data_IF_865018265605
#
_entry.id   IF_865018265605
#
_cell.length_a   1.000
_cell.length_b   1.000
_cell.length_c   1.000
_cell.angle_alpha   90.00
_cell.angle_beta   90.00
_cell.angle_gamma   90.00
#
_symmetry.space_group_name_H-M   'P 1'
#
loop_
_entity.id
_entity.type
_entity.pdbx_description
1 polymer ?
#
# COMPACT_ATOMS: atom_id res chain seq x y z
N UNK A 1 2.95 6.49 -7.76
CA UNK A 1 2.72 6.21 -5.95
C UNK A 1 2.68 7.76 -5.66
N UNK A 2 1.46 8.53 -4.61
CA UNK A 2 1.78 9.68 -4.20
C UNK A 2 2.29 9.83 -3.15
N UNK A 3 2.81 10.82 -2.54
CA UNK A 3 3.18 11.28 -1.20
C UNK A 3 2.86 10.13 0.37
N UNK A 4 3.57 9.67 0.93
CA UNK A 4 3.08 9.48 2.46
C UNK A 4 2.76 10.24 3.33
N UNK A 5 1.69 10.35 4.00
CA UNK A 5 1.70 11.43 4.96
C UNK A 5 1.95 10.95 6.99
N UNK A 6 2.38 11.30 7.35
CA UNK A 6 2.73 10.78 8.84
C UNK A 6 3.85 11.78 9.49
N UNK A 7 4.80 11.49 10.51
CA UNK A 7 5.70 12.46 11.33
C UNK A 7 6.57 12.25 10.18
N UNK A 8 7.64 13.04 9.97
CA UNK A 8 9.15 13.26 9.49
C UNK A 8 9.50 11.57 9.81
N UNK A 9 9.56 11.18 10.71
CA UNK A 9 10.52 9.81 10.84
C UNK A 9 9.69 8.73 10.49
N UNK A 10 8.43 8.52 10.42
CA UNK A 10 7.54 7.50 9.76
C UNK A 10 7.37 7.27 8.26
N UNK A 11 7.77 8.86 8.01
CA UNK A 11 7.38 8.95 6.37
C UNK A 11 8.40 7.61 5.63
N UNK A 12 9.60 8.45 5.49
CA UNK A 12 10.75 8.20 4.80
C UNK A 12 10.64 6.20 5.11
N UNK A 13 10.49 5.67 5.90
CA UNK A 13 10.55 4.14 6.74
C UNK A 13 9.12 3.78 5.80
N UNK A 14 8.04 4.13 5.55
CA UNK A 14 6.91 4.44 5.61
C UNK A 14 6.79 3.88 3.81
N UNK A 15 8.00 4.97 2.98
CA UNK A 15 8.04 5.13 1.65
C UNK A 15 8.78 3.24 1.02
N UNK A 16 9.58 3.12 2.26
CA UNK A 16 10.82 1.77 1.84
C UNK A 16 9.60 0.60 2.22
N UNK A 17 8.92 0.46 3.05
CA UNK A 17 8.23 -0.35 3.40
C UNK A 17 6.81 -0.60 1.85
N UNK A 18 6.55 0.61 1.90
CA UNK A 18 5.64 0.14 0.26
C UNK A 18 6.03 0.05 -0.88
N UNK A 19 7.29 0.40 -0.86
CA UNK A 19 8.13 -0.09 -2.29
C UNK A 19 8.68 -1.78 -2.26
N UNK A 20 9.13 -2.03 -1.05
CA UNK A 20 9.20 -3.68 -0.59
C UNK A 20 7.84 -4.38 -0.86
N UNK A 21 6.68 -4.27 -0.39
CA UNK A 21 5.48 -4.82 -0.43
C UNK A 21 5.33 -4.66 -1.66
N UNK A 22 4.55 -3.83 -2.58
CA UNK A 22 4.71 -3.67 -3.85
C UNK A 22 5.51 -4.51 -4.59
N UNK A 23 6.77 -4.83 -4.39
CA UNK A 23 7.52 -5.44 -5.15
C UNK A 23 7.58 -6.64 -4.82
N UNK A 24 7.15 -7.14 -3.59
CA UNK A 24 7.59 -8.62 -3.40
C UNK A 24 5.84 -8.86 -3.67
N UNK A 25 4.57 -8.22 -3.35
CA UNK A 25 3.75 -8.66 -3.89
C UNK A 25 3.62 -8.80 -5.80
N UNK A 26 4.09 -8.01 -6.29
CA UNK A 26 4.31 -7.78 -7.83
C UNK A 26 4.92 -9.26 -8.36
N UNK A 27 6.11 -9.42 -8.11
CA UNK A 27 7.02 -10.54 -7.76
C UNK A 27 5.96 -12.18 -7.50
N UNK A 28 5.77 -12.06 -6.21
CA UNK A 28 4.85 -13.54 -6.03
C UNK A 28 3.63 -12.95 -7.23
N UNK A 29 2.86 -12.34 -7.26
CA UNK A 29 1.36 -12.86 -7.93
C UNK A 29 1.45 -12.43 -9.53
N UNK A 30 2.44 -11.80 -9.62
CA UNK A 30 2.76 -11.11 -11.31
C UNK A 30 3.22 -12.23 -12.00
N UNK A 31 4.56 -11.81 -11.52
CA UNK A 31 5.97 -12.64 -12.18
C UNK A 31 5.87 -13.91 -11.80
N UNK A 32 5.36 -14.50 -10.49
CA UNK A 32 5.83 -16.20 -10.41
C UNK A 32 4.06 -16.46 -10.31
N UNK A 33 3.48 -15.47 -10.01
CA UNK A 33 1.92 -15.92 -10.41
C UNK A 33 1.18 -16.37 -11.35
N UNK A 34 -0.35 -15.94 -11.54
CA UNK A 34 -0.99 -16.17 -12.74
C UNK A 34 -1.84 -14.74 -12.67
N UNK A 35 -1.68 -13.75 -11.49
CA UNK A 35 -2.20 -12.13 -11.90
C UNK A 35 -2.01 -11.74 -13.03
N UNK A 36 -2.54 -10.62 -13.54
CA UNK A 36 -2.60 -10.49 -15.04
C UNK A 36 -1.96 -9.34 -14.47
N UNK A 37 -1.34 -8.34 -15.56
CA UNK A 37 -1.01 -6.81 -15.19
C UNK A 37 -2.65 -6.16 -14.94
N UNK A 38 -3.82 -6.00 -15.45
CA UNK A 38 -4.75 -5.37 -15.67
C UNK A 38 -5.09 -5.91 -14.29
N UNK A 39 -5.11 -7.20 -13.43
CA UNK A 39 -5.70 -7.52 -12.25
C UNK A 39 -4.60 -6.47 -11.28
N UNK A 40 -3.41 -6.76 -11.73
CA UNK A 40 -2.48 -5.96 -10.63
C UNK A 40 -2.69 -4.37 -10.78
N UNK A 41 -3.17 -3.70 -11.87
CA UNK A 41 -3.44 -2.33 -12.17
C UNK A 41 -4.32 -1.79 -11.46
N UNK A 42 -5.54 -2.89 -10.92
CA UNK A 42 -6.25 -2.13 -10.19
C UNK A 42 -6.15 -2.41 -8.46
N UNK A 43 -4.82 -3.46 -7.59
CA UNK A 43 -4.62 -3.51 -6.47
C UNK A 43 -3.79 -2.04 -6.53
N UNK A 44 -3.07 -1.81 -7.93
CA UNK A 44 -1.82 -0.53 -7.67
C UNK A 44 -2.81 0.78 -7.47
N UNK A 45 -3.97 0.90 -7.92
CA UNK A 45 -4.89 2.01 -8.17
C UNK A 45 -5.54 2.03 -6.93
N UNK A 46 -5.63 0.55 -5.93
CA UNK A 46 -6.28 0.67 -4.56
C UNK A 46 -5.06 1.19 -3.42
N UNK A 47 -3.70 0.66 -3.91
CA UNK A 47 -2.62 1.25 -3.11
C UNK A 47 -2.48 2.71 -3.18
N UNK A 48 -2.40 3.26 -4.42
CA UNK A 48 -2.85 4.50 -4.43
C UNK A 48 -3.45 5.72 -3.25
N UNK A 49 -4.62 5.13 -3.19
CA UNK A 49 -5.34 5.71 -2.24
C UNK A 49 -5.03 6.04 -0.79
N UNK A 50 -4.33 4.74 0.00
CA UNK A 50 -3.41 4.87 0.78
C UNK A 50 -2.09 5.33 1.07
N UNK A 51 -2.56 6.43 1.69
CA UNK A 51 -0.89 7.92 1.88
C UNK A 51 -0.80 7.16 3.03
N UNK A 52 -1.52 6.99 4.48
CA UNK A 52 -0.68 6.79 5.70
C UNK A 52 0.53 6.06 6.17
N UNK A 53 1.61 6.76 6.16
CA UNK A 53 2.76 5.86 6.66
C UNK A 53 2.69 4.82 7.46
N UNK A 54 2.35 5.00 8.51
CA UNK A 54 1.84 3.91 9.30
C UNK A 54 1.46 2.74 8.89
N UNK A 55 0.20 3.08 8.03
CA UNK A 55 -0.34 1.58 7.49
C UNK A 55 0.74 0.77 6.97
N UNK A 56 1.75 1.46 6.09
CA UNK A 56 2.56 0.73 5.44
C UNK A 56 3.78 0.00 6.14
N UNK A 57 3.47 0.50 7.04
CA UNK A 57 4.70 0.25 8.18
C UNK A 57 3.95 -1.31 8.95
N UNK A 58 3.08 -0.93 9.01
CA UNK A 58 2.49 -2.43 9.55
C UNK A 58 2.25 -3.45 8.62
N UNK A 59 2.12 -3.13 7.43
CA UNK A 59 1.98 -4.35 6.54
C UNK A 59 3.77 -4.76 6.33
N UNK A 60 4.85 -4.11 6.95
CA UNK A 60 6.36 -4.94 6.60
C UNK A 60 5.94 -6.16 6.44
N UNK A 61 5.73 -6.96 7.40
CA UNK A 61 5.65 -8.46 7.00
C UNK A 61 4.47 -9.17 7.19
N UNK A 62 3.23 -8.14 6.19
CA UNK A 62 2.39 -9.34 5.21
C UNK A 62 2.71 -10.47 4.47
N UNK A 63 2.30 -11.35 4.23
CA UNK A 63 2.67 -12.23 2.71
C UNK A 63 2.43 -11.52 1.69
N UNK A 64 2.64 -11.57 0.76
CA UNK A 64 2.49 -10.76 -0.71
C UNK A 64 1.23 -10.94 -1.08
N UNK A 65 0.53 -11.93 -0.98
CA UNK A 65 -0.77 -12.32 -1.41
C UNK A 65 -2.02 -12.19 -0.49
N UNK A 66 -1.89 -11.11 0.87
CA UNK A 66 -2.72 -10.67 1.33
C UNK A 66 -2.83 -8.96 1.03
N UNK A 67 -1.80 -8.21 -0.04
CA UNK A 67 -1.85 -7.00 0.12
C UNK A 67 -3.24 -6.66 -0.35
N UNK A 68 -4.50 -7.26 -1.29
CA UNK A 68 -5.52 -6.78 -1.89
C UNK A 68 -6.19 -6.73 -0.59
N UNK A 69 -6.63 -7.46 0.07
CA UNK A 69 -7.53 -8.23 1.40
C UNK A 69 -7.06 -6.65 1.90
N UNK A 70 -5.87 -6.81 2.07
CA UNK A 70 -5.51 -5.85 3.43
C UNK A 70 -5.98 -4.42 2.75
N UNK A 71 -5.13 -3.79 2.00
CA UNK A 71 -5.88 -2.63 0.86
C UNK A 71 -7.56 -2.68 1.02
N UNK A 72 -7.99 -3.36 1.08
CA UNK A 72 -9.40 -3.15 0.88
C UNK A 72 -10.07 -3.03 2.35
N UNK A 73 -9.46 -3.84 3.51
CA UNK A 73 -9.71 -3.19 4.90
C UNK A 73 -8.78 -1.98 5.31
N UNK A 74 -8.31 -1.23 4.52
CA UNK A 74 -7.84 0.51 4.59
C UNK A 74 -8.76 0.94 4.47
N UNK A 75 -9.23 1.80 5.99
CA UNK A 75 -10.10 2.44 6.58
C UNK A 75 -9.97 4.19 6.00
N UNK A 76 -10.43 5.02 5.88
CA UNK A 76 -10.89 6.10 5.54
C UNK A 76 -9.61 7.26 6.57
N UNK A 77 -9.07 6.25 7.67
CA UNK A 77 -7.79 7.17 8.15
C UNK A 77 -6.47 6.83 8.01
N UNK A 78 -6.58 5.82 6.87
CA UNK A 78 -5.06 5.05 5.68
C UNK A 78 -5.34 6.07 4.76
N UNK A 79 -6.53 7.13 4.19
CA UNK A 79 -6.41 7.37 3.18
C UNK A 79 -6.01 9.16 3.15
N UNK A 80 -5.95 9.80 2.30
CA UNK A 80 -5.64 11.57 2.42
C UNK A 80 -7.11 11.84 2.90
N UNK A 81 -6.73 12.66 4.02
CA UNK A 81 -8.38 13.38 4.78
C UNK A 81 -8.60 14.13 3.80
N UNK A 82 -9.91 14.56 2.98
CA UNK A 82 -10.24 15.52 2.45
C UNK A 82 -11.04 16.84 2.81
N UNK A 83 -10.71 16.56 4.47
CA UNK A 83 -11.95 17.52 5.40
C UNK A 83 -10.47 17.94 6.71
N UNK A 84 -10.02 18.90 6.48
CA UNK A 84 -9.35 19.49 7.40
C UNK A 84 -10.03 19.56 8.64
N UNK A 85 -11.14 19.82 8.88
CA UNK A 85 -11.51 20.34 10.27
C UNK A 85 -12.56 19.46 11.05
N UNK A 86 -12.09 17.87 11.18
CA UNK A 86 -12.61 16.71 11.76
C UNK A 86 -11.63 16.24 13.02
#
# INVERSE_FOLDING_TARGET
MPPLEGTERAVPWGVRCRHQILTNAYTAQVTEGTTSEAEWAEIEESARTVTRAGWWIDQRSSEPEDLAERLMAATGADRPTENPFF
#
